data_IF_075543347822
#
_entry.id   IF_075543347822
#
_cell.length_a   1.000
_cell.length_b   1.000
_cell.length_c   1.000
_cell.angle_alpha   90.00
_cell.angle_beta   90.00
_cell.angle_gamma   90.00
#
_symmetry.space_group_name_H-M   'P 1'
#
loop_
_entity.id
_entity.type
_entity.pdbx_description
1 polymer ?
#
# COMPACT_ATOMS: atom_id res chain seq x y z
N UNK A 1 1.58 -10.03 14.13
CA UNK A 1 0.66 -10.17 12.62
C UNK A 1 -0.24 -11.23 12.52
N UNK A 2 -1.33 -10.87 11.41
CA UNK A 2 -2.91 -11.65 11.39
C UNK A 2 -2.23 -13.44 11.05
N UNK A 3 -2.94 -14.18 11.42
CA UNK A 3 -2.78 -16.14 10.98
C UNK A 3 -2.89 -16.18 9.77
N UNK A 4 -3.87 -15.00 9.12
CA UNK A 4 -4.03 -14.89 7.54
C UNK A 4 -2.78 -14.90 7.06
N UNK A 5 -1.71 -13.99 6.61
CA UNK A 5 -0.31 -13.88 6.68
C UNK A 5 0.32 -15.19 6.89
N UNK A 6 0.84 -15.34 8.02
CA UNK A 6 0.92 -16.23 8.43
C UNK A 6 0.76 -17.82 7.66
N UNK A 7 -0.30 -17.75 7.43
CA UNK A 7 -1.24 -19.17 6.64
C UNK A 7 -0.60 -19.34 5.30
N UNK A 8 -0.78 -18.07 4.62
CA UNK A 8 0.07 -18.15 3.19
C UNK A 8 1.84 -18.33 3.45
N UNK A 9 2.11 -17.68 4.36
CA UNK A 9 3.69 -18.07 4.65
C UNK A 9 4.05 -19.53 4.61
N UNK A 10 3.53 -20.32 5.44
CA UNK A 10 3.22 -22.16 5.59
C UNK A 10 2.71 -22.44 4.31
N UNK A 11 2.14 -22.08 3.57
CA UNK A 11 1.08 -22.92 2.54
C UNK A 11 2.69 -22.59 1.18
N UNK A 12 3.43 -21.24 0.97
CA UNK A 12 4.48 -20.92 0.58
C UNK A 12 5.47 -21.73 0.56
N UNK A 13 6.14 -22.21 1.68
CA UNK A 13 7.22 -23.14 2.54
C UNK A 13 6.77 -24.28 1.86
N UNK A 14 5.61 -24.65 2.56
CA UNK A 14 5.07 -26.42 1.51
C UNK A 14 5.32 -26.36 0.33
N UNK A 15 4.70 -25.37 -0.42
CA UNK A 15 4.84 -25.62 -1.73
C UNK A 15 6.48 -25.49 -2.80
N UNK A 16 7.13 -24.55 -2.10
CA UNK A 16 8.13 -24.54 -2.72
C UNK A 16 9.47 -25.30 -2.06
N UNK A 17 9.54 -25.66 -1.42
CA UNK A 17 10.30 -26.65 -0.41
C UNK A 17 10.16 -27.90 0.52
N UNK A 18 8.50 -28.27 0.77
CA UNK A 18 7.97 -29.11 1.00
C UNK A 18 7.89 -29.14 1.95
N UNK A 19 6.91 -30.15 2.60
CA UNK A 19 6.30 -30.59 3.65
C UNK A 19 7.48 -30.78 4.83
N UNK A 20 8.36 -31.53 4.83
CA UNK A 20 9.78 -32.02 5.23
C UNK A 20 9.66 -30.63 5.84
N UNK A 21 10.80 -29.68 5.23
CA UNK A 21 11.55 -28.71 5.67
C UNK A 21 10.09 -27.92 6.23
N UNK A 22 9.19 -27.62 6.33
CA UNK A 22 7.86 -26.98 7.35
C UNK A 22 7.91 -27.68 8.71
N UNK A 23 7.79 -29.18 8.65
CA UNK A 23 8.01 -29.60 10.24
C UNK A 23 9.47 -29.38 10.72
N UNK A 24 10.51 -29.70 10.01
CA UNK A 24 11.45 -29.39 10.96
C UNK A 24 11.65 -28.48 11.45
N UNK A 25 11.25 -26.86 10.98
CA UNK A 25 11.11 -25.46 11.23
C UNK A 25 10.23 -25.55 12.28
N UNK A 26 8.96 -25.99 12.45
CA UNK A 26 8.46 -25.68 13.83
C UNK A 26 8.54 -26.77 14.87
N UNK A 27 9.59 -27.40 14.78
CA UNK A 27 10.40 -27.88 15.88
C UNK A 27 11.53 -26.88 16.44
N UNK A 28 12.21 -26.47 15.35
CA UNK A 28 13.45 -25.60 15.83
C UNK A 28 13.32 -24.56 16.36
N UNK A 29 11.90 -23.98 15.64
CA UNK A 29 11.47 -22.46 16.32
C UNK A 29 10.24 -22.34 17.56
N UNK A 30 10.02 -23.84 18.04
CA UNK A 30 9.09 -23.87 19.09
C UNK A 30 8.13 -23.79 18.99
N UNK A 31 7.43 -23.57 18.12
CA UNK A 31 6.05 -22.99 17.26
C UNK A 31 5.18 -24.41 18.04
N UNK A 32 4.55 -24.29 19.02
CA UNK A 32 3.49 -25.48 19.48
C UNK A 32 2.25 -25.63 18.69
N UNK A 33 2.00 -25.82 17.53
CA UNK A 33 1.42 -25.91 16.42
C UNK A 33 1.95 -25.79 14.99
N UNK A 34 1.29 -26.86 14.12
CA UNK A 34 1.43 -26.69 12.80
C UNK A 34 1.26 -26.16 11.43
N UNK A 35 -0.58 -25.29 12.49
CA UNK A 35 -1.12 -24.30 11.64
C UNK A 35 -1.44 -22.98 12.41
N UNK A 36 -1.59 -21.87 11.57
CA UNK A 36 -1.96 -20.43 12.34
C UNK A 36 -3.60 -20.55 12.03
N UNK A 37 -4.45 -19.70 13.27
CA UNK A 37 -5.69 -19.97 13.03
C UNK A 37 -5.69 -18.00 12.36
N UNK A 38 -6.35 -17.91 11.24
CA UNK A 38 -6.50 -16.68 10.31
C UNK A 38 -6.86 -15.42 10.81
N UNK A 39 -7.62 -15.16 11.90
CA UNK A 39 -8.11 -14.23 13.12
C UNK A 39 -7.44 -13.87 14.24
N UNK A 40 -6.39 -14.88 14.47
CA UNK A 40 -5.70 -15.10 15.71
C UNK A 40 -4.96 -14.12 15.32
N UNK A 41 -4.32 -12.97 16.42
CA UNK A 41 -2.95 -12.67 16.02
C UNK A 41 -1.79 -13.04 16.72
N UNK A 42 -0.40 -12.76 16.37
CA UNK A 42 0.60 -13.77 16.77
C UNK A 42 1.88 -12.84 16.95
N UNK A 43 2.79 -13.33 17.26
CA UNK A 43 4.17 -12.11 16.69
C UNK A 43 4.62 -11.24 15.71
N UNK A 44 4.61 -10.20 15.61
CA UNK A 44 5.04 -9.71 14.70
C UNK A 44 6.05 -10.21 13.87
N UNK A 45 7.38 -10.80 14.95
CA UNK A 45 8.95 -11.43 14.11
C UNK A 45 8.73 -12.78 14.13
N UNK A 46 7.52 -13.39 13.98
CA UNK A 46 7.10 -14.79 13.47
C UNK A 46 7.74 -15.32 11.57
N UNK A 47 6.83 -14.28 11.38
CA UNK A 47 7.37 -13.96 9.45
C UNK A 47 9.21 -14.24 9.57
N UNK A 48 9.81 -13.28 10.07
CA UNK A 48 11.13 -12.87 9.87
C UNK A 48 11.86 -14.46 9.84
N UNK A 49 11.41 -14.67 11.86
CA UNK A 49 11.98 -16.00 12.28
C UNK A 49 11.83 -17.08 11.02
N UNK A 50 10.64 -17.36 10.45
CA UNK A 50 10.45 -18.49 9.54
C UNK A 50 11.22 -18.47 8.42
N UNK A 51 10.90 -16.43 8.00
CA UNK A 51 12.33 -16.85 6.76
C UNK A 51 13.77 -16.93 7.04
N UNK A 52 14.49 -16.69 8.14
CA UNK A 52 15.35 -16.49 8.36
C UNK A 52 15.94 -17.96 8.18
N UNK A 53 15.28 -18.97 9.14
CA UNK A 53 15.32 -20.13 9.19
C UNK A 53 14.91 -21.10 7.52
N UNK A 54 14.25 -20.57 6.84
CA UNK A 54 14.08 -20.96 5.44
C UNK A 54 15.48 -20.85 4.79
N UNK A 55 15.91 -19.30 5.13
CA UNK A 55 17.09 -19.27 4.25
C UNK A 55 18.54 -19.89 4.64
N UNK A 56 18.88 -19.98 5.86
CA UNK A 56 19.62 -21.28 6.12
C UNK A 56 19.50 -22.54 5.97
N UNK A 57 18.30 -22.97 5.72
CA UNK A 57 18.04 -24.30 5.52
C UNK A 57 18.48 -24.74 3.98
N UNK A 58 18.26 -24.26 3.22
CA UNK A 58 17.79 -24.01 1.56
C UNK A 58 18.98 -22.84 0.60
N UNK A 59 20.22 -22.35 1.85
CA UNK A 59 21.51 -21.65 1.20
C UNK A 59 21.19 -20.37 0.22
N UNK A 60 19.89 -19.92 1.02
CA UNK A 60 19.87 -18.91 -0.16
C UNK A 60 19.62 -17.17 0.55
N UNK A 61 19.55 -16.19 0.27
CA UNK A 61 19.32 -14.92 1.14
C UNK A 61 18.05 -14.63 1.94
N UNK A 62 17.91 -14.08 2.93
CA UNK A 62 16.22 -14.14 3.25
C UNK A 62 15.52 -13.26 3.15
N UNK A 63 16.31 -12.15 2.10
CA UNK A 63 15.45 -11.73 0.75
C UNK A 63 15.09 -11.89 -0.23
N UNK A 64 15.36 -13.01 -0.36
CA UNK A 64 14.90 -13.96 -1.61
C UNK A 64 13.48 -14.89 -0.98
N UNK A 65 13.56 -15.16 -0.28
CA UNK A 65 12.33 -15.83 1.04
C UNK A 65 11.41 -15.12 1.02
N UNK A 66 11.64 -13.87 1.98
CA UNK A 66 10.66 -12.75 2.00
C UNK A 66 9.89 -12.18 0.59
N UNK A 67 10.43 -12.07 -0.24
CA UNK A 67 10.31 -12.22 -1.71
C UNK A 67 9.21 -12.92 -2.37
N UNK A 68 9.57 -14.42 -2.24
CA UNK A 68 8.64 -15.50 -2.06
C UNK A 68 7.61 -15.42 -1.52
N UNK A 69 7.05 -15.46 -0.07
CA UNK A 69 6.54 -15.19 0.94
C UNK A 69 5.68 -14.22 -0.07
N UNK A 70 6.06 -12.73 0.07
CA UNK A 70 4.93 -11.16 -0.43
C UNK A 70 4.51 -11.79 -1.87
N UNK A 71 5.28 -12.58 -2.85
CA UNK A 71 4.75 -13.00 -4.31
C UNK A 71 3.84 -14.26 -4.13
N UNK A 72 3.40 -15.03 -3.46
CA UNK A 72 2.60 -16.23 -3.19
C UNK A 72 1.64 -15.54 -2.00
N UNK A 73 1.47 -14.33 -1.57
CA UNK A 73 0.72 -13.86 -0.61
C UNK A 73 -0.27 -13.32 -1.89
N UNK A 74 -0.27 -12.81 -3.00
CA UNK A 74 -1.08 -11.91 -3.67
C UNK A 74 -1.89 -13.24 -4.51
N UNK A 75 -1.05 -14.94 -4.89
CA UNK A 75 -1.65 -16.15 -5.63
C UNK A 75 -2.42 -16.55 -3.84
N UNK A 76 -2.47 -16.41 -2.92
CA UNK A 76 -2.69 -16.41 -1.51
C UNK A 76 -4.09 -16.07 -1.24
N UNK A 77 -4.29 -14.82 -1.65
CA UNK A 77 -5.60 -14.06 -1.21
C UNK A 77 -6.73 -14.37 -2.36
N UNK A 78 -6.77 -14.39 -3.25
CA UNK A 78 -7.18 -14.28 -4.39
C UNK A 78 -7.80 -15.75 -4.61
N UNK A 79 -7.21 -17.19 -4.11
CA UNK A 79 -7.37 -18.12 -4.08
C UNK A 79 -8.53 -18.59 -2.38
N UNK A 80 -7.83 -17.31 -1.82
CA UNK A 80 -8.68 -17.20 -0.36
C UNK A 80 -10.19 -16.74 -0.43
N UNK A 81 -10.67 -16.14 -1.96
CA UNK A 81 -11.99 -15.57 -2.28
C UNK A 81 -11.62 -14.12 -1.62
N UNK A 82 -10.72 -13.30 -1.63
CA UNK A 82 -10.49 -11.45 -2.09
C UNK A 82 -9.97 -11.07 -3.56
N UNK A 83 -10.34 -12.30 -4.53
CA UNK A 83 -9.71 -12.11 -6.20
C UNK A 83 -11.02 -11.01 -6.42
N UNK A 84 -12.01 -11.32 -6.29
CA UNK A 84 -13.14 -9.66 -6.27
C UNK A 84 -12.67 -8.46 -6.22
N UNK A 85 -11.84 -8.17 -4.77
CA UNK A 85 -11.99 -7.23 -4.12
C UNK A 85 -10.14 -6.62 -4.66
N UNK A 86 -9.31 -7.68 -5.22
CA UNK A 86 -8.34 -7.36 -5.47
C UNK A 86 -7.93 -7.05 -6.61
N UNK A 87 -8.87 -7.51 -7.79
CA UNK A 87 -9.35 -7.40 -9.47
C UNK A 87 -9.78 -5.72 -9.89
N UNK A 88 -11.19 -5.58 -8.93
CA UNK A 88 -11.07 -4.29 -8.73
C UNK A 88 -10.59 -2.87 -8.05
N UNK A 89 -9.40 -3.05 -7.65
CA UNK A 89 -8.91 -1.78 -6.80
C UNK A 89 -8.13 -1.13 -7.48
N UNK A 90 -7.83 -1.31 -8.90
CA UNK A 90 -7.41 -0.23 -10.06
C UNK A 90 -7.11 -0.58 -11.29
N UNK A 91 -7.13 0.04 -12.35
CA UNK A 91 -7.32 -0.39 -13.72
C UNK A 91 -5.61 -0.18 -14.36
N UNK A 92 -4.79 0.46 -13.64
CA UNK A 92 -3.70 0.65 -13.73
C UNK A 92 -2.25 0.02 -12.22
N UNK A 93 -1.81 -0.47 -12.37
CA UNK A 93 -0.61 -0.98 -11.08
C UNK A 93 -0.52 0.67 -10.11
N UNK A 94 -0.15 1.79 -11.05
CA UNK A 94 -0.42 2.85 -9.53
C UNK A 94 -2.07 2.90 -9.00
N UNK A 95 -3.03 3.12 -9.66
CA UNK A 95 -4.26 2.74 -9.08
C UNK A 95 -4.70 1.81 -8.05
N UNK A 96 -3.85 0.48 -8.30
CA UNK A 96 -3.57 -0.42 -7.52
C UNK A 96 -3.01 -0.08 -6.12
N UNK A 97 -2.10 0.73 -6.22
CA UNK A 97 -1.18 0.77 -4.95
C UNK A 97 -1.70 2.10 -4.07
N UNK A 98 -2.58 2.90 -4.63
CA UNK A 98 -3.15 4.29 -4.20
C UNK A 98 -4.32 3.49 -3.61
N UNK A 99 -5.14 2.24 -4.56
CA UNK A 99 -5.97 1.64 -3.76
C UNK A 99 -6.03 1.04 -2.22
N UNK A 100 -4.60 0.85 -1.65
CA UNK A 100 -4.26 -0.36 -1.18
C UNK A 100 -4.97 -0.11 0.41
N UNK A 101 -4.82 0.98 0.88
CA UNK A 101 -5.08 2.13 1.81
C UNK A 101 -6.23 2.09 2.34
N UNK A 102 -6.66 2.10 1.18
CA UNK A 102 -8.55 2.11 1.57
C UNK A 102 -8.98 0.51 1.25
N UNK A 103 -8.38 -0.15 0.70
CA UNK A 103 -8.71 -1.85 0.87
C UNK A 103 -8.49 -2.27 2.72
N UNK A 104 -7.36 -1.58 2.68
CA UNK A 104 -6.96 -2.00 4.16
C UNK A 104 -7.77 -1.79 5.41
N UNK A 105 -8.33 -0.58 4.75
CA UNK A 105 -9.41 0.40 5.90
C UNK A 105 -10.65 -0.72 5.97
N UNK A 106 -11.37 -1.00 4.53
CA UNK A 106 -12.09 -2.14 4.49
C UNK A 106 -11.94 -3.43 5.18
N UNK A 107 -10.97 -4.29 5.05
CA UNK A 107 -10.31 -5.05 5.70
C UNK A 107 -10.15 -5.08 7.80
N UNK A 108 -10.05 -3.51 7.88
CA UNK A 108 -9.90 -3.55 9.01
C UNK A 108 -11.08 -3.68 10.14
N UNK A 109 -12.31 -3.84 9.22
CA UNK A 109 -13.77 -3.72 9.93
C UNK A 109 -13.82 -5.32 9.85
N UNK A 110 -13.18 -6.64 9.46
CA UNK A 110 -12.69 -7.70 9.07
C UNK A 110 -11.56 -8.35 10.52
N UNK A 111 -11.13 -7.24 10.66
CA UNK A 111 -9.78 -7.93 11.23
C UNK A 111 -9.21 -6.58 12.08
N UNK A 112 -10.34 -6.26 13.49
CA UNK A 112 -10.52 -5.29 14.64
C UNK A 112 -8.76 -4.93 14.66
N UNK A 113 -7.77 -5.41 14.95
CA UNK A 113 -6.83 -5.30 15.70
C UNK A 113 -5.43 -5.53 14.85
N UNK A 114 -5.89 -5.21 13.04
CA UNK A 114 -5.24 -5.15 12.23
C UNK A 114 -4.40 -3.67 12.01
N UNK A 115 -2.64 -3.53 12.02
CA UNK A 115 -1.84 -2.39 11.94
C UNK A 115 -1.43 -2.48 10.34
N UNK A 116 -2.46 -2.06 9.40
CA UNK A 116 -2.18 -1.91 7.69
C UNK A 116 -1.28 -1.23 7.64
N UNK A 117 0.19 -1.53 7.09
CA UNK A 117 1.14 -0.40 6.51
C UNK A 117 0.05 0.80 5.32
N UNK A 118 0.45 1.98 4.77
CA UNK A 118 0.31 2.87 4.03
C UNK A 118 1.13 2.87 2.65
N UNK A 119 0.62 3.14 1.70
CA UNK A 119 1.35 2.86 0.72
C UNK A 119 0.53 4.54 -0.31
N UNK A 120 1.67 4.69 -0.87
CA UNK A 120 1.04 6.01 -2.17
C UNK A 120 1.99 6.03 -3.28
N UNK A 121 1.68 6.59 -4.60
CA UNK A 121 2.35 6.86 -5.66
C UNK A 121 2.82 7.60 -5.44
N UNK A 122 4.31 7.95 -5.85
CA UNK A 122 4.81 9.65 -5.48
C UNK A 122 4.78 10.20 -7.28
N UNK A 123 5.21 9.50 -8.50
CA UNK A 123 5.18 9.73 -9.58
C UNK A 123 5.18 8.47 -10.51
N UNK A 124 4.71 8.50 -11.67
CA UNK A 124 4.45 7.24 -12.82
C UNK A 124 5.44 8.09 -14.15
N UNK A 125 5.72 7.01 -14.88
CA UNK A 125 7.02 7.53 -15.94
C UNK A 125 6.90 6.53 -16.83
N UNK A 126 7.57 6.27 -18.14
CA UNK A 126 7.04 5.61 -19.20
C UNK A 126 8.37 4.52 -19.00
N UNK A 127 8.70 4.01 -18.14
CA UNK A 127 9.14 2.98 -17.33
C UNK A 127 9.25 2.42 -16.32
N UNK A 128 7.85 3.00 -15.38
CA UNK A 128 7.46 2.47 -14.51
C UNK A 128 7.19 3.71 -13.57
N UNK A 129 6.95 3.32 -11.92
CA UNK A 129 6.57 4.13 -11.15
C UNK A 129 7.55 3.99 -9.78
N UNK A 130 7.48 5.24 -8.74
CA UNK A 130 8.28 5.57 -7.66
C UNK A 130 6.94 5.44 -6.52
N UNK A 131 6.87 4.35 -5.91
CA UNK A 131 6.28 4.49 -4.62
C UNK A 131 6.78 4.19 -3.35
N UNK A 132 5.91 4.86 -2.45
CA UNK A 132 6.24 4.97 -0.53
C UNK A 132 5.50 3.73 0.02
N UNK A 133 6.18 3.58 1.03
CA UNK A 133 5.57 2.29 1.74
C UNK A 133 6.02 2.98 3.12
N UNK A 134 4.92 3.00 4.40
CA UNK A 134 5.26 3.07 5.37
C UNK A 134 4.40 2.34 6.02
N UNK A 135 5.37 1.80 7.33
CA UNK A 135 4.86 0.42 8.27
C UNK A 135 4.96 1.02 9.83
N UNK A 136 4.55 0.80 10.95
CA UNK A 136 4.58 0.81 12.09
C UNK A 136 5.69 -0.23 12.46
N UNK A 137 6.08 -1.41 11.60
CA UNK A 137 6.76 -2.28 11.85
C UNK A 137 7.89 -2.28 11.36
N UNK A 138 9.20 -2.23 13.09
CA UNK A 138 10.26 -2.11 12.52
C UNK A 138 11.51 -2.89 11.93
N UNK A 139 10.58 -4.34 11.78
CA UNK A 139 11.85 -5.04 11.19
C UNK A 139 11.89 -4.71 9.24
N UNK A 140 13.08 -5.02 9.15
CA UNK A 140 13.61 -4.05 7.84
C UNK A 140 13.19 -4.92 6.12
N UNK A 141 13.06 -6.18 6.81
CA UNK A 141 13.39 -7.22 5.77
C UNK A 141 11.57 -7.26 5.48
N UNK A 142 10.60 -6.94 6.04
CA UNK A 142 9.30 -6.83 5.34
C UNK A 142 9.40 -5.95 4.20
N UNK A 143 10.21 -4.92 3.59
CA UNK A 143 10.60 -4.05 2.38
C UNK A 143 10.81 -5.30 1.24
N UNK A 144 10.87 -6.68 1.65
CA UNK A 144 11.36 -7.63 0.39
C UNK A 144 10.02 -8.21 0.62
N UNK A 145 9.86 -8.64 1.49
CA UNK A 145 7.82 -9.15 1.45
C UNK A 145 7.09 -7.89 0.45
N UNK A 146 7.20 -6.77 0.56
CA UNK A 146 6.54 -6.00 -0.22
C UNK A 146 6.61 -6.09 -1.55
N UNK A 147 8.01 -6.35 -1.89
CA UNK A 147 8.37 -6.02 -3.16
C UNK A 147 7.93 -7.48 -4.12
N UNK A 148 7.79 -8.39 -3.29
CA UNK A 148 7.47 -9.63 -4.03
C UNK A 148 5.80 -9.50 -4.33
N UNK A 149 5.08 -9.25 -3.03
CA UNK A 149 3.47 -8.96 -3.79
C UNK A 149 3.69 -7.91 -4.33
N UNK A 150 3.93 -6.72 -4.86
CA UNK A 150 3.88 -5.53 -5.93
C UNK A 150 3.97 -6.07 -7.14
N UNK A 151 5.00 -7.27 -7.21
CA UNK A 151 6.03 -7.91 -8.37
C UNK A 151 4.64 -8.80 -9.26
N UNK A 152 4.11 -9.32 -8.07
CA UNK A 152 3.25 -10.66 -8.30
C UNK A 152 1.70 -10.24 -8.84
N UNK A 153 1.51 -8.94 -8.42
CA UNK A 153 0.04 -7.85 -8.94
C UNK A 153 0.37 -7.57 -9.85
N UNK A 154 1.40 -6.61 -9.87
CA UNK A 154 1.78 -6.49 -11.66
C UNK A 154 1.68 -6.91 -13.10
N UNK A 155 2.56 -8.59 -12.37
CA UNK A 155 2.19 -9.55 -13.30
C UNK A 155 0.96 -10.22 -13.25
N UNK A 156 0.37 -10.64 -12.33
CA UNK A 156 -1.07 -11.41 -12.48
C UNK A 156 -2.40 -10.32 -12.77
N UNK A 157 -2.36 -9.18 -12.09
CA UNK A 157 -3.51 -8.57 -12.84
C UNK A 157 -3.14 -7.74 -14.20
N UNK A 158 -2.49 -7.40 -14.55
CA UNK A 158 -2.05 -6.59 -15.29
C UNK A 158 -0.77 -6.89 -16.21
N UNK A 159 -0.69 -8.14 -16.36
CA UNK A 159 0.05 -8.67 -17.64
C UNK A 159 1.46 -8.02 -17.68
N UNK A 160 2.03 -7.56 -16.91
CA UNK A 160 3.52 -6.84 -17.14
C UNK A 160 4.20 -8.16 -17.00
N UNK A 161 5.87 -7.37 -18.28
CA UNK A 161 6.46 -8.04 -18.41
C UNK A 161 7.90 -7.48 -18.11
N UNK A 162 8.83 -7.93 -17.23
CA UNK A 162 9.75 -7.73 -16.68
C UNK A 162 9.94 -6.71 -15.88
N UNK A 163 8.95 -6.64 -15.06
CA UNK A 163 9.07 -6.30 -13.76
C UNK A 163 9.82 -6.28 -12.74
N UNK A 164 10.77 -5.35 -12.33
CA UNK A 164 11.79 -5.18 -10.99
C UNK A 164 10.70 -4.29 -10.55
N UNK A 165 11.04 -4.48 -9.10
CA UNK A 165 11.06 -3.82 -7.93
C UNK A 165 12.25 -3.53 -6.98
N UNK A 166 13.01 -2.44 -7.33
CA UNK A 166 14.00 -1.63 -6.35
C UNK A 166 13.48 -0.93 -5.14
N UNK A 167 14.38 -1.29 -4.04
CA UNK A 167 14.14 -0.58 -3.18
C UNK A 167 15.35 0.80 -3.39
N UNK A 168 14.90 1.65 -3.32
CA UNK A 168 15.73 2.86 -3.22
C UNK A 168 16.23 4.06 -2.19
N UNK A 169 15.21 3.72 -1.40
CA UNK A 169 15.46 4.51 0.39
C UNK A 169 14.60 3.31 1.08
N UNK A 170 15.32 3.40 2.67
CA UNK A 170 14.94 2.93 3.86
C UNK A 170 15.47 3.86 4.89
N UNK A 171 14.20 4.27 5.56
CA UNK A 171 14.60 4.95 6.74
C UNK A 171 13.54 4.96 7.72
N UNK A 172 13.81 5.25 9.21
CA UNK A 172 13.16 5.21 10.18
C UNK A 172 12.71 7.10 10.50
N UNK A 173 11.52 6.94 10.34
CA UNK A 173 10.76 8.44 10.84
C UNK A 173 10.31 8.34 11.75
N UNK A 174 10.49 8.64 13.10
CA UNK A 174 10.11 8.80 13.85
C UNK A 174 9.40 6.98 14.41
N UNK A 175 8.72 6.66 14.66
CA UNK A 175 8.39 5.34 15.06
C UNK A 175 7.44 4.51 13.58
N UNK A 176 7.99 5.12 12.32
CA UNK A 176 7.51 4.75 11.41
C UNK A 176 8.58 4.19 10.66
N UNK A 177 8.88 3.12 9.63
CA UNK A 177 9.58 2.92 8.75
C UNK A 177 9.10 3.40 7.42
N UNK A 178 9.84 4.27 6.71
CA UNK A 178 9.32 4.66 5.35
C UNK A 178 10.53 4.06 4.05
N UNK A 179 9.80 3.83 3.33
CA UNK A 179 10.71 2.95 2.38
C UNK A 179 9.91 3.90 1.21
N UNK A 180 11.08 3.95 -0.02
CA UNK A 180 10.93 4.51 -1.36
C UNK A 180 11.20 3.05 -2.05
N UNK A 181 9.98 2.86 -2.71
CA UNK A 181 10.54 1.74 -3.98
C UNK A 181 10.18 2.34 -4.95
N UNK A 182 11.13 1.44 -6.43
CA UNK A 182 11.11 1.79 -7.73
C UNK A 182 10.61 0.42 -8.50
N UNK A 183 9.30 0.37 -8.73
CA UNK A 183 8.94 -0.35 -9.72
C UNK A 183 9.20 -0.23 -11.57
N UNK A 184 10.07 -0.81 -12.09
CA UNK A 184 10.77 -1.14 -13.36
C UNK A 184 9.64 -1.81 -14.39
N UNK A 185 8.77 -1.26 -15.25
CA UNK A 185 8.23 -1.89 -16.19
C UNK A 185 8.11 -0.93 -17.90
N UNK A 186 7.87 -1.72 -18.18
CA UNK A 186 7.06 -0.87 -19.99
C UNK A 186 6.00 -0.53 -19.97
N UNK A 187 5.61 0.61 -19.46
CA UNK A 187 4.46 1.23 -19.05
C UNK A 187 3.86 1.67 -20.11
N UNK A 188 3.04 0.90 -21.16
CA UNK A 188 2.66 1.08 -22.56
C UNK A 188 1.25 2.28 -22.10
N UNK A 189 1.39 2.29 -21.28
CA UNK A 189 -0.52 3.06 -20.78
C UNK A 189 -0.20 5.15 -21.06
N UNK A 190 0.51 5.05 -20.63
CA UNK A 190 0.95 6.54 -20.37
C UNK A 190 1.11 7.17 -22.13
N UNK A 191 1.30 6.35 -23.05
CA UNK A 191 1.55 6.99 -24.27
C UNK A 191 -0.39 6.72 -24.99
N UNK A 192 -0.67 5.79 -24.65
CA UNK A 192 -1.93 5.54 -24.84
C UNK A 192 -2.21 6.49 -24.02
N UNK A 193 -2.40 8.31 -24.49
CA UNK A 193 -3.40 9.05 -23.84
C UNK A 193 -5.02 8.16 -24.76
N UNK A 194 -5.86 7.86 -23.69
CA UNK A 194 -7.37 7.63 -23.81
C UNK A 194 -8.02 8.73 -24.96
N UNK A 195 -8.13 7.63 -26.41
CA UNK A 195 -8.64 8.58 -27.14
C UNK A 195 -9.25 9.85 -27.28
N UNK A 196 -10.05 9.86 -25.59
CA UNK A 196 -10.51 10.86 -25.08
C UNK A 196 -9.82 12.38 -24.64
N UNK A 197 -8.83 12.16 -23.95
CA UNK A 197 -7.89 12.71 -23.23
C UNK A 197 -7.61 14.09 -24.08
N UNK A 198 -7.27 14.06 -25.62
CA UNK A 198 -7.03 15.08 -26.43
C UNK A 198 -8.59 16.11 -26.91
N UNK A 199 -10.07 15.52 -26.54
CA UNK A 199 -11.02 15.58 -27.10
C UNK A 199 -11.54 16.39 -25.92
N UNK A 200 -10.83 15.94 -24.04
CA UNK A 200 -11.32 16.84 -23.51
C UNK A 200 -10.17 17.85 -23.36
N UNK A 201 -9.07 17.98 -23.30
CA UNK A 201 -7.96 19.03 -23.73
C UNK A 201 -8.46 20.27 -24.65
N UNK A 202 -9.04 19.36 -25.69
CA UNK A 202 -9.85 20.61 -26.32
C UNK A 202 -10.98 21.14 -25.83
N UNK A 203 -11.73 20.34 -24.93
CA UNK A 203 -12.75 20.59 -24.58
C UNK A 203 -12.63 21.85 -23.35
N UNK A 204 -11.04 21.89 -22.53
CA UNK A 204 -10.23 22.32 -21.23
C UNK A 204 -10.31 23.61 -22.09
N UNK A 205 -9.83 23.75 -23.19
CA UNK A 205 -9.42 24.97 -24.09
C UNK A 205 -10.40 25.54 -24.65
N UNK A 206 -11.35 25.01 -24.50
CA UNK A 206 -13.16 25.83 -25.20
C UNK A 206 -13.45 26.20 -23.49
N UNK A 207 -12.76 27.62 -23.13
CA UNK A 207 -13.05 28.50 -22.16
C UNK A 207 -12.88 28.14 -20.96
N UNK A 208 -12.12 28.54 -19.83
CA UNK A 208 -12.11 28.28 -18.44
C UNK A 208 -13.95 28.33 -17.89
N UNK A 209 -14.63 27.26 -17.48
CA UNK A 209 -15.73 27.39 -17.19
C UNK A 209 -15.55 27.84 -15.71
N UNK A 210 -15.44 28.61 -15.32
CA UNK A 210 -15.31 29.33 -13.98
C UNK A 210 -16.69 28.99 -13.78
N UNK A 211 -16.67 28.03 -12.48
CA UNK A 211 -17.71 27.66 -11.31
C UNK A 211 -17.82 28.33 -10.72
N UNK A 212 -18.93 29.33 -10.13
CA UNK A 212 -18.74 30.00 -9.25
C UNK A 212 -18.54 29.76 -7.64
N UNK A 213 -17.58 29.54 -6.90
CA UNK A 213 -17.04 29.44 -5.73
C UNK A 213 -18.14 28.53 -4.41
N UNK A 214 -18.78 29.28 -4.53
CA UNK A 214 -20.35 29.52 -3.65
C UNK A 214 -21.04 28.02 -4.01
N UNK A 215 -21.34 28.06 -5.63
CA UNK A 215 -21.85 26.74 -5.62
C UNK A 215 -21.03 25.62 -4.97
N UNK A 216 -19.85 25.50 -5.16
CA UNK A 216 -18.70 24.44 -4.99
C UNK A 216 -18.62 24.00 -3.52
N UNK A 217 -18.74 25.28 -2.50
CA UNK A 217 -18.96 25.05 -1.24
C UNK A 217 -20.01 24.84 -0.49
N UNK A 218 -21.35 25.04 -1.15
CA UNK A 218 -22.46 24.65 -1.20
C UNK A 218 -22.43 22.95 -1.46
N UNK A 219 -22.12 23.00 -2.77
CA UNK A 219 -22.55 21.35 -2.89
C UNK A 219 -21.61 20.18 -2.53
N UNK A 220 -19.95 20.61 -2.34
CA UNK A 220 -19.59 20.11 -1.17
C UNK A 220 -19.00 20.75 0.43
N UNK A 221 -19.89 20.60 1.37
CA UNK A 221 -19.92 21.51 2.74
C UNK A 221 -19.09 20.75 3.69
N UNK A 222 -18.37 19.74 3.17
CA UNK A 222 -17.41 19.55 3.91
C UNK A 222 -15.34 19.36 3.36
N UNK A 223 -15.38 20.40 2.26
CA UNK A 223 -14.62 20.65 1.27
C UNK A 223 -13.60 22.16 2.37
N UNK A 224 -12.60 22.17 2.35
CA UNK A 224 -11.12 22.59 2.82
C UNK A 224 -9.81 23.06 1.66
N UNK A 225 -9.68 24.27 1.68
CA UNK A 225 -8.97 24.67 0.64
C UNK A 225 -7.79 25.43 1.50
N UNK A 226 -6.52 25.43 1.86
CA UNK A 226 -5.60 25.56 2.61
C UNK A 226 -4.12 26.24 1.39
N UNK A 227 -3.39 26.85 1.81
CA UNK A 227 -2.26 27.77 0.81
C UNK A 227 -0.79 27.14 1.62
N UNK A 228 0.01 27.45 0.84
CA UNK A 228 1.45 26.65 0.70
C UNK A 228 2.27 27.03 2.34
N UNK A 229 1.38 27.61 2.98
CA UNK A 229 1.79 28.15 4.61
C UNK A 229 1.16 27.05 5.53
N UNK A 230 -0.12 26.43 4.23
CA UNK A 230 -1.11 25.73 5.26
C UNK A 230 -2.10 25.98 6.11
N UNK A 231 -2.37 27.62 5.85
CA UNK A 231 -3.50 28.88 6.16
C UNK A 231 -4.48 28.23 5.38
N UNK A 232 -5.78 27.93 5.82
CA UNK A 232 -6.96 27.92 5.64
C UNK A 232 -7.70 28.65 4.69
N UNK A 233 -7.81 29.01 3.54
CA UNK A 233 -8.26 30.29 2.60
C UNK A 233 -9.64 30.15 2.77
N UNK A 234 -10.60 29.14 2.92
CA UNK A 234 -11.63 29.38 2.44
C UNK A 234 -12.26 27.45 2.79
N UNK A 235 -13.46 27.16 3.11
CA UNK A 235 -14.16 25.92 3.42
C UNK A 235 -15.64 25.92 3.46
N UNK A 236 -16.11 24.48 2.89
CA UNK A 236 -17.69 24.56 2.63
C UNK A 236 -18.36 24.70 3.68
N UNK A 237 -19.32 25.36 3.75
CA UNK A 237 -20.56 25.45 4.70
C UNK A 237 -21.00 24.52 5.74
N UNK A 238 -20.72 23.34 5.65
CA UNK A 238 -20.79 21.96 6.78
C UNK A 238 -19.19 22.51 7.68
N UNK A 239 -18.47 22.35 7.22
CA UNK A 239 -16.99 22.28 8.07
C UNK A 239 -16.83 24.29 8.39
N UNK A 240 -17.36 25.37 7.87
CA UNK A 240 -17.75 26.26 8.50
C UNK A 240 -18.41 26.37 9.59
N UNK A 241 -19.91 26.01 9.56
CA UNK A 241 -20.54 25.54 10.74
C UNK A 241 -19.79 24.66 11.95
N UNK A 242 -18.86 23.97 11.99
CA UNK A 242 -18.32 22.89 12.51
C UNK A 242 -17.18 23.63 13.44
N UNK A 243 -16.33 24.37 12.92
CA UNK A 243 -15.22 24.87 12.88
C UNK A 243 -15.39 26.53 12.38
N UNK A 244 -16.04 27.93 13.18
CA UNK A 244 -16.22 28.84 12.59
C UNK A 244 -14.83 29.56 12.92
N UNK A 245 -14.06 29.00 13.58
CA UNK A 245 -12.57 30.37 13.80
C UNK A 245 -11.88 29.27 12.79
N UNK A 246 -11.59 28.40 11.88
CA UNK A 246 -10.73 28.15 11.00
C UNK A 246 -10.32 28.60 10.22
N UNK A 247 -10.95 29.06 9.36
CA UNK A 247 -10.28 30.47 8.39
C UNK A 247 -9.72 31.50 8.86
N UNK A 248 -8.09 31.16 7.83
CA UNK A 248 -7.16 31.94 8.14
C UNK A 248 -5.84 31.55 9.65
N UNK A 249 -6.39 30.31 10.35
CA UNK A 249 -5.65 29.32 10.71
C UNK A 249 -5.05 28.20 9.89
N UNK A 250 -4.00 27.61 10.67
CA UNK A 250 -3.20 26.52 10.21
C UNK A 250 -4.09 25.41 10.53
N UNK A 251 -4.01 24.79 9.48
CA UNK A 251 -4.90 23.18 9.16
C UNK A 251 -4.82 22.57 10.26
N UNK A 252 -3.37 22.79 10.15
CA UNK A 252 -2.09 21.54 11.55
C UNK A 252 -3.21 21.43 12.89
N UNK A 253 -3.42 22.94 13.24
CA UNK A 253 -4.19 23.24 14.56
C UNK A 253 -5.52 22.24 15.06
N UNK A 254 -6.09 22.05 14.09
CA UNK A 254 -7.84 21.35 13.99
C UNK A 254 -7.30 20.12 13.57
N UNK A 255 -6.69 19.78 12.68
CA UNK A 255 -6.39 18.25 11.92
C UNK A 255 -5.55 17.82 11.77
N UNK A 256 -5.28 16.33 11.98
CA UNK A 256 -4.17 15.83 12.31
C UNK A 256 -4.23 14.51 11.10
N UNK A 257 -3.56 14.73 10.22
CA UNK A 257 -3.41 13.61 9.26
C UNK A 257 -3.15 11.92 9.56
N UNK A 258 -4.32 11.31 9.68
CA UNK A 258 -4.32 9.97 9.49
C UNK A 258 -3.51 9.07 8.78
N UNK A 259 -3.63 9.67 7.35
CA UNK A 259 -2.86 8.36 6.28
C UNK A 259 -2.30 9.48 5.26
N UNK A 260 -1.18 9.18 4.55
CA UNK A 260 -0.53 7.94 4.99
C UNK A 260 -0.14 8.40 6.31
N UNK A 261 0.52 6.85 7.18
CA UNK A 261 1.18 6.72 8.08
C UNK A 261 2.66 7.47 8.40
N UNK A 262 2.49 8.16 9.52
CA UNK A 262 4.31 9.12 9.51
C UNK A 262 4.27 10.03 8.62
N UNK A 263 3.49 10.69 7.98
CA UNK A 263 3.59 11.84 7.10
C UNK A 263 2.89 13.24 7.43
N UNK A 264 3.66 14.04 7.98
CA UNK A 264 3.00 15.15 8.52
C UNK A 264 2.63 15.87 6.99
N UNK A 265 1.49 16.78 7.00
CA UNK A 265 1.17 17.05 6.19
C UNK A 265 1.84 18.54 6.12
N UNK A 266 2.82 18.65 5.48
CA UNK A 266 3.14 19.88 4.60
C UNK A 266 3.37 19.65 3.52
N UNK A 267 3.34 21.01 2.68
CA UNK A 267 3.36 21.37 1.25
C UNK A 267 5.33 21.01 0.69
N UNK A 268 5.68 20.88 -0.24
CA UNK A 268 6.89 20.35 -0.76
C UNK A 268 7.14 21.73 -1.52
#
# INVERSE_FOLDING_TARGET
>A
MYGLVLKSVVECVEMEWGVTIWNQMVKKIGIGGVGFSIHKVYDENLMAIIAESVACEVDCPESDIMFKFGAHFMTFVTRYGYDQITSVLGRKLCDFINGLDNLHDYISNLYKDIKPPSFYVEKEDDEGLVFHYNTSRKYVGYIHYVRGLIHSAAVMYYELQDVKVETLKQEVLGEVMHSVLRVTYKNCTIRKQDPWLPALSKLRSITPVSVNSDIVFDTFPFSIIFDEKMQVVTCGVGVVKTFPTLIGKKITDFFVLTKPIGVDLYFR
#
